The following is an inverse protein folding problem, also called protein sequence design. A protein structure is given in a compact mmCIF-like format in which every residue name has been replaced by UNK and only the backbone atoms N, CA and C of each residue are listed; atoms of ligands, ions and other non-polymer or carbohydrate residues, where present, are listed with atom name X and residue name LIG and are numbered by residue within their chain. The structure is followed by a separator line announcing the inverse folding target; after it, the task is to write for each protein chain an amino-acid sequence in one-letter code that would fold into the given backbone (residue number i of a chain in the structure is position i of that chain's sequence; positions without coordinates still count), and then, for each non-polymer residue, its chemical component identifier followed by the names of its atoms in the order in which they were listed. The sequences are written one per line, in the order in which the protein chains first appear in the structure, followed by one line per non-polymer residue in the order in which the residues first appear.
data_IF_882810531525
#
_entry.id   IF_882810531525
#
_cell.length_a   1.000
_cell.length_b   1.000
_cell.length_c   1.000
_cell.angle_alpha   90.00
_cell.angle_beta   90.00
_cell.angle_gamma   90.00
#
_symmetry.space_group_name_H-M   'P 1'
#
loop_
_entity.id
_entity.type
_entity.pdbx_description
1 polymer ?
#
# COMPACT_ATOMS: atom_id res chain seq x y z
N UNK A 1 -12.45 -12.09 -3.13
CA UNK A 1 -10.74 -12.73 -3.70
C UNK A 1 -9.84 -12.17 -2.42
N UNK A 2 -9.02 -13.71 -2.04
CA UNK A 2 -8.20 -13.00 -0.53
C UNK A 2 -6.83 -12.47 -1.03
N UNK A 3 -6.64 -11.64 -0.92
CA UNK A 3 -5.24 -11.05 -0.66
C UNK A 3 -4.17 -12.23 -0.24
N UNK A 4 -3.08 -12.40 -1.20
CA UNK A 4 -2.20 -13.44 -0.71
C UNK A 4 -0.64 -12.66 -0.77
N UNK A 5 0.17 -13.70 -0.12
CA UNK A 5 1.42 -13.05 0.16
C UNK A 5 2.37 -14.86 -0.15
N UNK A 6 3.48 -14.31 -0.68
CA UNK A 6 4.31 -15.15 -1.61
C UNK A 6 6.13 -14.54 -1.17
N UNK A 7 6.71 -15.98 -1.00
CA UNK A 7 8.09 -15.32 -1.56
C UNK A 7 8.82 -15.15 -3.34
N UNK A 8 8.62 -14.30 -3.73
CA UNK A 8 8.94 -13.76 -5.09
C UNK A 8 10.43 -13.41 -5.42
N UNK A 9 11.54 -13.92 -5.70
CA UNK A 9 12.79 -13.19 -5.86
C UNK A 9 13.27 -13.24 -4.87
N UNK A 10 13.31 -13.91 -3.43
CA UNK A 10 13.44 -13.95 -2.03
C UNK A 10 12.97 -12.70 -1.22
N UNK A 11 11.88 -11.84 -1.97
CA UNK A 11 10.90 -10.51 -1.08
C UNK A 11 9.51 -11.18 -0.96
N UNK A 12 9.08 -10.76 0.34
CA UNK A 12 7.62 -11.44 1.00
C UNK A 12 7.33 -10.46 0.40
N UNK A 13 6.18 -10.68 -1.17
CA UNK A 13 5.24 -10.32 -1.92
C UNK A 13 4.33 -10.59 -1.35
N UNK A 14 3.31 -9.12 -1.40
CA UNK A 14 1.64 -8.65 -0.96
C UNK A 14 1.23 -8.73 -2.35
N UNK A 15 0.42 -9.32 -3.21
CA UNK A 15 -0.85 -9.42 -4.20
C UNK A 15 -1.90 -8.72 -3.68
N UNK A 16 -2.15 -6.90 -4.00
CA UNK A 16 -2.80 -6.41 -3.50
C UNK A 16 -4.04 -6.26 -4.92
N UNK A 17 -5.24 -7.00 -4.15
CA UNK A 17 -6.75 -6.50 -5.45
C UNK A 17 -7.49 -5.58 -5.19
N UNK A 18 -7.02 -4.72 -4.26
CA UNK A 18 -7.96 -3.22 -3.96
C UNK A 18 -9.35 -3.65 -2.79
N UNK A 19 -8.84 -4.78 -2.37
CA UNK A 19 -9.51 -5.17 -1.04
C UNK A 19 -8.92 -4.04 0.02
N UNK A 20 -10.17 -3.62 1.20
CA UNK A 20 -9.83 -2.53 1.92
C UNK A 20 -9.13 -3.84 3.19
N UNK A 21 -7.65 -3.44 3.23
CA UNK A 21 -6.95 -4.01 4.05
C UNK A 21 -7.55 -3.72 5.64
N UNK A 22 -7.82 -1.97 5.88
CA UNK A 22 -8.11 -1.17 7.13
C UNK A 22 -9.07 -0.33 6.59
N UNK A 23 -10.39 -0.81 7.05
CA UNK A 23 -11.02 0.73 7.60
C UNK A 23 -10.35 1.42 8.84
N UNK A 24 -10.27 2.77 9.12
CA UNK A 24 -9.94 3.20 10.50
C UNK A 24 -11.41 3.19 11.40
N UNK A 25 -12.29 2.85 10.88
CA UNK A 25 -13.23 2.87 11.32
C UNK A 25 -13.43 1.68 12.40
N UNK A 26 -12.58 0.25 11.80
CA UNK A 26 -12.70 -0.81 12.68
C UNK A 26 -11.90 -0.30 13.82
N UNK A 27 -11.48 0.87 14.16
CA UNK A 27 -11.57 1.59 15.89
C UNK A 27 -12.60 2.01 16.47
N UNK A 28 -13.66 2.21 15.63
CA UNK A 28 -15.00 2.54 16.09
C UNK A 28 -16.12 1.17 16.42
N UNK A 29 -16.43 1.54 17.68
CA UNK A 29 -17.05 0.33 18.20
C UNK A 29 -18.49 -0.24 17.95
N UNK A 30 -18.20 -0.68 16.57
CA UNK A 30 -19.35 -1.72 16.44
C UNK A 30 -19.08 -3.14 15.75
N UNK A 31 -18.14 -3.84 16.20
CA UNK A 31 -17.39 -5.12 16.42
C UNK A 31 -17.50 -5.81 17.68
N UNK A 32 -18.10 -7.02 17.61
CA UNK A 32 -18.52 -7.33 19.48
C UNK A 32 -16.71 -7.77 19.94
N UNK A 33 -16.49 -7.34 20.86
CA UNK A 33 -15.20 -7.15 21.60
C UNK A 33 -14.17 -8.29 21.71
N UNK A 34 -15.10 -9.55 21.59
CA UNK A 34 -14.35 -10.90 20.74
C UNK A 34 -13.38 -11.53 20.25
N UNK A 35 -14.10 -10.42 19.00
CA UNK A 35 -13.17 -10.39 17.91
C UNK A 35 -11.85 -9.77 17.35
N UNK A 36 -11.65 -8.53 18.93
CA UNK A 36 -10.60 -7.51 18.31
C UNK A 36 -9.53 -8.26 18.95
N UNK A 37 -8.84 -9.60 19.10
CA UNK A 37 -7.80 -10.11 19.99
C UNK A 37 -7.19 -11.05 19.18
N UNK A 38 -7.34 -11.53 17.97
CA UNK A 38 -6.46 -12.52 17.34
C UNK A 38 -6.31 -11.59 15.60
N UNK A 39 -7.22 -12.07 14.62
CA UNK A 39 -7.12 -11.54 13.61
C UNK A 39 -6.13 -10.12 13.19
N UNK A 40 -6.63 -9.03 13.91
CA UNK A 40 -6.15 -7.77 14.03
C UNK A 40 -4.34 -7.99 14.29
N UNK A 41 -4.20 -8.87 15.16
CA UNK A 41 -2.79 -8.41 15.30
C UNK A 41 -2.17 -9.32 14.57
N UNK A 42 -2.42 -10.75 14.24
CA UNK A 42 -1.59 -11.43 12.82
C UNK A 42 -1.46 -10.47 11.41
N UNK A 43 -2.99 -9.61 10.93
CA UNK A 43 -2.38 -8.78 10.44
C UNK A 43 -1.32 -7.81 10.57
N UNK A 44 -1.56 -7.44 11.23
CA UNK A 44 -0.66 -6.45 11.72
C UNK A 44 1.07 -7.16 11.63
N UNK A 45 1.13 -8.49 12.07
CA UNK A 45 2.66 -8.96 11.87
C UNK A 45 3.06 -9.25 10.67
N UNK A 46 2.07 -9.95 9.88
CA UNK A 46 2.78 -9.99 8.26
C UNK A 46 3.23 -8.78 7.59
N UNK A 47 2.48 -7.45 7.91
CA UNK A 47 3.02 -6.06 7.31
C UNK A 47 4.32 -5.24 7.25
N UNK A 48 4.72 -6.64 8.80
CA UNK A 48 6.50 -6.07 8.96
C UNK A 48 7.22 -7.11 8.03
N UNK A 49 6.52 -8.21 7.54
CA UNK A 49 7.09 -9.11 6.46
C UNK A 49 7.25 -8.88 4.84
N UNK A 50 5.86 -7.83 4.80
CA UNK A 50 6.12 -7.41 3.44
C UNK A 50 7.43 -6.06 2.68
N UNK A 51 7.99 -6.65 1.62
CA UNK A 51 9.02 -6.13 1.41
C UNK A 51 8.60 -5.88 -0.14
N UNK A 52 7.77 -6.12 -0.97
CA UNK A 52 7.29 -6.11 -2.61
C UNK A 52 5.55 -5.95 -2.04
N UNK A 53 5.01 -4.78 -3.00
CA UNK A 53 3.74 -4.67 -3.21
C UNK A 53 3.37 -5.15 -4.79
N UNK A 54 2.77 -6.01 -5.22
CA UNK A 54 1.94 -6.18 -6.49
C UNK A 54 0.70 -5.60 -6.41
N UNK A 55 0.28 -4.72 -6.87
CA UNK A 55 -1.30 -4.01 -6.97
C UNK A 55 -1.58 -4.99 -8.47
N UNK A 56 -2.82 -5.92 -8.23
CA UNK A 56 -3.49 -6.45 -9.25
C UNK A 56 -4.18 -5.62 -10.58
N UNK A 57 -4.37 -6.32 -11.80
CA UNK A 57 -5.31 -5.47 -12.63
C UNK A 57 -6.79 -5.43 -12.02
N UNK A 58 -7.19 -4.35 -12.27
CA UNK A 58 -8.43 -4.07 -12.07
C UNK A 58 -8.95 -3.02 -11.25
N UNK A 59 -7.63 -2.94 -10.22
CA UNK A 59 -7.04 -1.92 -8.89
C UNK A 59 -7.45 -0.54 -9.86
N UNK A 60 -8.29 0.33 -9.44
CA UNK A 60 -7.69 1.60 -9.62
C UNK A 60 -7.81 3.20 -9.18
N UNK A 61 -8.32 2.70 -7.70
CA UNK A 61 -7.41 3.41 -6.57
C UNK A 61 -6.57 2.50 -5.64
N UNK A 62 -5.48 3.64 -5.08
CA UNK A 62 -4.57 2.96 -4.28
C UNK A 62 -6.02 3.76 -2.68
N UNK A 63 -6.41 3.14 -2.01
CA UNK A 63 -7.40 4.21 -1.03
C UNK A 63 -6.38 4.92 -0.15
N UNK A 64 -7.11 6.20 1.09
CA UNK A 64 -6.12 6.42 1.91
C UNK A 64 -5.51 5.54 2.68
N UNK A 65 -3.97 5.74 3.43
CA UNK A 65 -3.60 4.96 4.28
C UNK A 65 -3.45 3.43 4.37
N UNK A 66 -3.68 3.24 3.48
CA UNK A 66 -3.59 1.48 2.63
C UNK A 66 -2.64 0.10 3.02
N UNK A 67 -1.11 1.35 3.29
CA UNK A 67 -0.35 1.08 3.26
C UNK A 67 0.55 1.72 4.42
N UNK A 68 0.31 2.47 5.06
CA UNK A 68 0.75 3.39 6.44
C UNK A 68 1.32 2.65 7.27
N UNK A 69 2.99 3.53 7.14
CA UNK A 69 3.93 2.46 8.14
C UNK A 69 4.34 1.36 7.49
N UNK A 70 4.10 0.39 6.99
CA UNK A 70 4.59 -0.70 6.15
C UNK A 70 5.83 -0.52 5.96
N UNK A 71 6.71 -0.39 7.20
CA UNK A 71 7.91 -0.09 7.19
C UNK A 71 8.87 -0.34 6.13
N UNK A 72 8.85 -1.77 5.89
CA UNK A 72 9.81 -2.92 5.32
C UNK A 72 9.58 -3.27 3.69
N UNK A 73 8.34 -2.38 3.34
CA UNK A 73 8.65 -2.49 1.96
C UNK A 73 9.49 -1.55 1.15
N UNK A 74 9.94 -1.73 0.05
CA UNK A 74 11.14 -1.53 -0.50
C UNK A 74 10.66 -1.08 -1.92
N UNK A 75 9.51 -2.39 -2.65
CA UNK A 75 9.31 -1.94 -3.89
C UNK A 75 7.47 -2.34 -4.17
N UNK A 76 7.34 -1.24 -4.93
CA UNK A 76 5.55 -1.03 -5.41
C UNK A 76 5.59 -1.40 -6.85
N UNK A 77 4.58 -2.66 -7.38
CA UNK A 77 4.63 -2.26 -8.52
C UNK A 77 2.84 -2.00 -8.94
N UNK A 78 2.86 -0.88 -9.37
CA UNK A 78 1.50 -0.35 -10.25
C UNK A 78 0.85 -0.70 -11.69
N UNK A 79 -0.26 -2.00 -11.72
CA UNK A 79 -0.49 -1.76 -13.02
C UNK A 79 -1.16 -0.60 -13.96
N UNK A 80 -1.33 -0.40 -14.90
CA UNK A 80 -1.68 0.40 -15.58
C UNK A 80 -3.28 1.18 -15.46
N UNK A 81 -3.78 0.28 -14.63
CA UNK A 81 -5.47 0.00 -14.71
C UNK A 81 -5.00 0.90 -13.48
N UNK A 82 -3.92 1.47 -12.26
CA UNK A 82 -4.18 2.37 -11.45
C UNK A 82 -4.05 3.80 -11.89
N UNK A 83 -4.91 4.71 -11.49
CA UNK A 83 -5.05 6.22 -11.65
C UNK A 83 -4.84 6.65 -10.71
N UNK A 84 -5.29 6.46 -9.80
CA UNK A 84 -5.49 7.20 -8.21
C UNK A 84 -4.73 6.61 -7.22
N UNK A 85 -3.86 7.74 -6.38
CA UNK A 85 -3.36 6.98 -4.98
C UNK A 85 -3.95 8.35 -3.81
N UNK A 86 -4.59 7.73 -3.08
CA UNK A 86 -5.12 8.79 -1.81
C UNK A 86 -3.73 9.16 -0.75
N UNK A 87 -4.24 9.79 -0.45
CA UNK A 87 -3.53 10.95 0.48
C UNK A 87 -2.98 9.88 1.71
N UNK A 88 -1.93 9.65 2.11
CA UNK A 88 -0.91 9.22 3.29
C UNK A 88 -1.01 7.15 2.84
N UNK A 89 -1.00 6.76 1.23
CA UNK A 89 -1.34 5.52 0.92
C UNK A 89 0.22 5.04 1.44
N UNK A 90 0.81 5.69 1.38
CA UNK A 90 2.58 4.62 1.41
C UNK A 90 3.19 5.62 2.26
N UNK A 91 2.53 6.93 3.46
CA UNK A 91 3.29 7.29 4.23
C UNK A 91 4.13 6.75 5.46
N UNK A 92 5.16 7.04 5.81
CA UNK A 92 6.21 5.98 6.78
C UNK A 92 6.66 4.89 6.08
N UNK A 93 6.42 4.44 5.12
CA UNK A 93 6.91 3.14 4.06
C UNK A 93 8.65 3.79 3.80
N UNK A 94 8.93 4.09 5.08
CA UNK A 94 10.54 4.17 5.20
C UNK A 94 11.95 3.57 4.13
N UNK A 95 11.66 1.76 3.82
CA UNK A 95 12.57 1.36 3.20
C UNK A 95 12.12 1.30 1.49
N UNK A 96 10.93 2.27 1.14
CA UNK A 96 10.20 2.25 -0.23
C UNK A 96 10.95 3.38 -1.22
N UNK A 97 12.00 2.69 -1.81
CA UNK A 97 13.01 3.37 -3.10
C UNK A 97 12.14 3.17 -4.32
N UNK A 98 11.68 1.79 -4.46
CA UNK A 98 11.18 1.48 -5.78
C UNK A 98 10.26 1.38 -6.10
N UNK A 99 9.64 2.47 -7.22
CA UNK A 99 8.09 2.36 -7.51
C UNK A 99 8.01 2.58 -9.20
N UNK A 100 7.23 1.01 -9.49
CA UNK A 100 6.90 0.96 -10.88
C UNK A 100 5.49 1.59 -11.17
N UNK A 101 5.68 3.14 -11.78
CA UNK A 101 4.42 3.82 -11.81
C UNK A 101 3.45 3.17 -13.10
N UNK A 102 1.91 3.37 -12.45
CA UNK A 102 0.82 3.26 -13.53
C UNK A 102 1.58 4.59 -14.99
N UNK A 103 1.39 4.12 -15.64
CA UNK A 103 1.41 5.04 -17.11
C UNK A 103 -0.20 6.11 -17.60
N UNK A 104 -1.09 5.46 -16.38
CA UNK A 104 -2.28 6.48 -16.30
C UNK A 104 -2.55 6.96 -15.16
N UNK A 105 -1.77 7.02 -14.24
CA UNK A 105 -1.59 7.68 -13.08
C UNK A 105 -1.96 8.98 -13.03
N UNK A 106 -3.44 9.80 -12.69
CA UNK A 106 -3.72 11.16 -12.81
C UNK A 106 -3.31 12.06 -11.24
N UNK A 107 -3.47 11.19 -9.69
CA UNK A 107 -3.40 11.62 -9.02
C UNK A 107 -2.60 10.73 -7.67
N UNK A 108 -2.03 12.04 -7.07
CA UNK A 108 -1.09 11.12 -5.76
C UNK A 108 -1.87 12.29 -4.99
N UNK A 109 -2.78 11.91 -3.60
CA UNK A 109 -2.94 12.93 -3.04
C UNK A 109 -1.73 13.03 -2.02
N UNK A 110 -2.45 14.35 -1.11
CA UNK A 110 -1.45 14.80 0.12
C UNK A 110 -0.72 13.52 0.73
N UNK A 111 0.52 13.33 1.12
CA UNK A 111 1.59 13.41 1.91
C UNK A 111 1.73 11.54 1.86
N UNK A 112 1.07 11.23 0.07
CA UNK A 112 1.37 10.10 0.22
C UNK A 112 2.70 8.78 -0.21
N UNK A 113 3.55 9.85 0.09
CA UNK A 113 4.69 9.15 -0.03
C UNK A 113 5.46 9.95 0.87
N UNK A 114 5.11 10.62 2.03
CA UNK A 114 5.88 11.31 2.76
C UNK A 114 6.68 10.21 3.84
N UNK A 115 8.16 10.74 3.60
CA UNK A 115 8.87 9.69 4.76
C UNK A 115 9.48 8.25 4.35
N UNK A 116 8.66 7.99 2.56
CA UNK A 116 10.03 7.21 1.98
C UNK A 116 11.16 7.50 1.54
N UNK A 117 11.86 6.34 1.57
CA UNK A 117 13.07 6.69 0.53
C UNK A 117 13.66 6.95 -0.58
N UNK A 118 12.15 7.17 -1.46
CA UNK A 118 12.20 7.58 -2.84
C UNK A 118 13.28 8.75 -3.07
N UNK A 119 14.17 8.48 -4.00
CA UNK A 119 15.03 9.79 -4.53
C UNK A 119 14.33 10.29 -5.49
N UNK A 120 14.74 12.11 -5.27
CA UNK A 120 14.76 13.35 -6.18
C UNK A 120 14.36 12.86 -7.72
N UNK A 121 12.64 12.72 -8.57
CA UNK A 121 13.09 12.79 -9.77
C UNK A 121 11.60 11.93 -9.84
N UNK A 122 11.53 10.49 -8.97
CA UNK A 122 10.89 9.49 -9.38
C UNK A 122 9.27 9.70 -8.77
N UNK A 123 8.72 10.59 -8.98
CA UNK A 123 7.14 11.36 -9.61
C UNK A 123 6.99 11.52 -11.21
N UNK A 124 6.15 10.94 -11.37
CA UNK A 124 6.00 11.02 -13.21
C UNK A 124 5.92 12.51 -13.16
N UNK A 125 6.50 13.11 -14.25
CA UNK A 125 6.65 13.95 -14.44
C UNK A 125 5.18 15.08 -15.20
N UNK A 126 4.78 14.35 -15.55
CA UNK A 126 3.07 14.58 -15.56
C UNK A 126 2.37 14.97 -14.44
N UNK A 127 2.79 14.72 -13.49
CA UNK A 127 1.88 15.04 -12.14
C UNK A 127 2.95 16.05 -11.45
N UNK A 128 3.62 16.40 -11.83
CA UNK A 128 4.61 17.89 -11.37
C UNK A 128 4.21 19.19 -11.05
N UNK A 129 3.22 19.53 -12.08
CA UNK A 129 2.63 20.70 -12.59
C UNK A 129 2.11 21.22 -11.26
#
# INVERSE_FOLDING_TARGET
MYMRTELVDGLWTLFYDGSELFNHELQSERFPIERRSHFAQQYWKERELWQQVIVLDGVSIIPRQTFHGCKNIKRVILPNTVTRIEGWAFSKCILLDDVKWSMHLEFIGLNAFKCCALKHGFIPSHLLM
#
